data_IF_010093004925
#
_entry.id   IF_010093004925
#
_cell.length_a   1.000
_cell.length_b   1.000
_cell.length_c   1.000
_cell.angle_alpha   90.00
_cell.angle_beta   90.00
_cell.angle_gamma   90.00
#
_symmetry.space_group_name_H-M   'P 1'
#
loop_
_entity.id
_entity.type
_entity.pdbx_description
1 polymer ?
#
# COMPACT_ATOMS: atom_id res chain seq x y z
N UNK A 1 51.02 -79.56 -10.43
CA UNK A 1 50.71 -79.67 -9.52
C UNK A 1 51.11 -77.75 -8.66
N UNK A 2 49.84 -77.46 -9.00
CA UNK A 2 50.15 -75.40 -8.67
C UNK A 2 48.91 -74.86 -7.84
N UNK A 3 49.20 -74.85 -6.55
CA UNK A 3 47.96 -73.66 -5.93
C UNK A 3 48.10 -72.62 -6.21
N UNK A 4 46.94 -71.65 -7.02
CA UNK A 4 46.98 -70.86 -6.92
C UNK A 4 46.22 -69.99 -6.18
N UNK A 5 47.12 -68.67 -5.48
CA UNK A 5 46.21 -67.99 -4.32
C UNK A 5 45.67 -66.91 -5.03
N UNK A 6 44.20 -66.73 -4.41
CA UNK A 6 43.38 -65.37 -5.05
C UNK A 6 43.62 -64.52 -3.85
N UNK A 7 43.73 -63.48 -4.07
CA UNK A 7 43.97 -62.07 -3.15
C UNK A 7 42.59 -61.33 -3.51
N UNK A 8 41.92 -61.25 -2.77
CA UNK A 8 40.52 -60.21 -2.89
C UNK A 8 40.68 -59.19 -1.84
N UNK A 9 40.84 -57.87 -2.71
CA UNK A 9 41.21 -56.44 -2.41
C UNK A 9 39.88 -56.28 -2.44
N UNK A 10 39.07 -55.98 -1.06
CA UNK A 10 38.09 -54.77 -0.75
C UNK A 10 38.38 -53.88 -0.90
N UNK A 11 37.43 -53.20 -1.46
CA UNK A 11 37.44 -51.25 -2.11
C UNK A 11 36.34 -51.19 -1.07
N UNK A 12 36.70 -50.32 0.19
CA UNK A 12 35.96 -49.54 1.16
C UNK A 12 35.60 -48.25 0.33
N UNK A 13 34.30 -48.51 -0.06
CA UNK A 13 33.85 -47.01 -0.80
C UNK A 13 33.31 -46.30 0.78
N UNK A 14 34.16 -45.20 1.30
CA UNK A 14 33.66 -44.00 1.60
C UNK A 14 32.54 -43.26 1.11
N UNK A 15 31.42 -43.54 1.53
CA UNK A 15 30.36 -42.02 0.96
C UNK A 15 30.37 -40.84 1.60
N UNK A 16 30.82 -40.09 1.21
CA UNK A 16 30.87 -38.95 1.55
C UNK A 16 29.31 -38.44 1.97
N UNK A 17 28.72 -38.03 2.81
CA UNK A 17 27.37 -37.68 2.65
C UNK A 17 27.55 -36.39 2.97
N UNK A 18 27.94 -35.36 2.05
CA UNK A 18 27.80 -33.62 1.99
C UNK A 18 26.11 -33.42 2.17
N UNK A 19 26.16 -33.16 3.84
CA UNK A 19 24.58 -32.83 4.08
C UNK A 19 24.84 -31.20 3.78
N UNK A 20 23.96 -30.97 2.43
CA UNK A 20 23.15 -29.33 2.46
C UNK A 20 22.77 -29.35 3.34
N UNK A 21 22.83 -27.99 4.37
CA UNK A 21 22.36 -27.63 5.40
C UNK A 21 21.84 -26.01 4.66
N UNK A 22 20.51 -27.12 3.98
CA UNK A 22 19.67 -26.03 3.73
C UNK A 22 19.49 -24.73 4.42
N UNK A 23 19.56 -23.45 4.80
CA UNK A 23 18.93 -22.77 5.36
C UNK A 23 17.53 -23.28 5.52
N UNK A 24 16.98 -23.41 6.85
CA UNK A 24 15.42 -23.82 7.26
C UNK A 24 15.02 -22.22 7.02
N UNK A 25 14.28 -21.99 6.51
CA UNK A 25 13.77 -20.75 6.57
C UNK A 25 12.38 -21.08 7.93
N UNK A 26 12.11 -21.86 8.82
CA UNK A 26 10.75 -22.39 9.17
C UNK A 26 11.23 -22.02 10.45
N UNK A 27 12.42 -22.10 10.73
CA UNK A 27 12.52 -21.70 12.39
C UNK A 27 12.85 -20.11 12.28
N UNK A 28 12.94 -19.22 12.17
CA UNK A 28 13.07 -17.93 12.10
C UNK A 28 11.54 -17.38 11.85
N UNK A 29 10.70 -17.91 10.98
CA UNK A 29 9.30 -17.46 11.10
C UNK A 29 8.21 -18.44 12.07
N UNK A 30 8.94 -19.68 12.48
CA UNK A 30 8.63 -20.25 13.89
C UNK A 30 8.77 -19.48 15.43
N UNK A 31 10.09 -18.56 15.32
CA UNK A 31 10.48 -18.13 16.27
C UNK A 31 9.22 -16.31 16.15
N UNK A 32 9.25 -15.90 15.43
CA UNK A 32 8.17 -14.54 14.84
C UNK A 32 6.79 -15.19 15.64
N UNK A 33 6.26 -16.17 15.52
CA UNK A 33 4.88 -16.47 15.64
C UNK A 33 5.44 -17.22 17.48
N UNK A 34 6.12 -17.54 17.53
CA UNK A 34 6.15 -18.06 18.78
C UNK A 34 6.30 -16.67 19.87
N UNK A 35 7.11 -15.32 19.75
CA UNK A 35 7.04 -14.12 19.80
C UNK A 35 5.45 -13.43 19.73
N UNK A 36 5.10 -13.14 18.64
CA UNK A 36 3.72 -13.36 18.50
C UNK A 36 2.29 -13.56 19.49
N UNK A 37 2.37 -14.81 19.62
CA UNK A 37 1.96 -15.48 20.89
C UNK A 37 1.92 -15.06 22.28
N UNK A 38 2.94 -14.79 22.82
CA UNK A 38 3.14 -13.87 23.70
C UNK A 38 2.65 -12.31 24.12
N UNK A 39 3.01 -11.66 22.94
CA UNK A 39 2.35 -10.62 22.59
C UNK A 39 0.85 -10.74 22.71
N UNK A 40 0.10 -11.53 22.31
CA UNK A 40 -1.04 -11.75 22.72
C UNK A 40 -2.36 -11.01 21.83
N UNK A 41 -1.83 -9.78 21.00
CA UNK A 41 -2.71 -8.75 20.68
C UNK A 41 -1.94 -8.23 19.46
N UNK A 42 -2.51 -7.73 18.21
CA UNK A 42 -1.79 -6.72 17.54
C UNK A 42 -3.22 -5.29 17.46
N UNK A 43 -2.50 -4.29 17.20
CA UNK A 43 -3.22 -2.87 17.29
C UNK A 43 -3.01 -2.24 15.60
N UNK A 44 -4.21 -2.86 14.98
CA UNK A 44 -4.05 -3.09 13.16
C UNK A 44 -4.76 -1.63 12.65
N UNK A 45 -3.79 -0.92 11.79
CA UNK A 45 -3.93 -0.07 11.65
C UNK A 45 -4.51 0.03 10.16
N UNK A 46 -5.63 0.09 9.22
CA UNK A 46 -5.53 0.25 7.64
C UNK A 46 -6.62 0.94 7.02
N UNK A 47 -7.13 0.97 6.19
CA UNK A 47 -8.21 2.36 4.91
C UNK A 47 -9.37 1.74 5.85
N UNK A 48 -9.94 2.58 5.77
CA UNK A 48 -11.81 2.66 6.24
C UNK A 48 -12.54 1.81 5.16
N UNK A 49 -11.63 1.78 3.40
CA UNK A 49 -11.98 0.76 2.99
C UNK A 49 -11.92 -0.69 2.97
N UNK A 50 -11.27 -1.53 3.85
CA UNK A 50 -11.47 -2.57 4.17
C UNK A 50 -12.32 -2.93 5.02
N UNK A 51 -13.04 -1.92 5.98
CA UNK A 51 -14.04 -2.14 6.59
C UNK A 51 -13.80 -3.00 7.97
N UNK A 52 -14.69 -3.42 8.92
CA UNK A 52 -14.49 -4.15 10.13
C UNK A 52 -14.60 -5.32 9.91
N UNK A 53 -15.57 -5.62 9.15
CA UNK A 53 -15.79 -6.99 8.22
C UNK A 53 -14.16 -7.99 7.59
N UNK A 54 -14.07 -7.07 6.80
CA UNK A 54 -12.58 -6.99 6.15
C UNK A 54 -11.26 -7.78 7.04
N UNK A 55 -11.58 -6.61 7.97
CA UNK A 55 -10.09 -6.52 9.16
C UNK A 55 -10.74 -8.00 9.89
N UNK A 56 -11.48 -8.38 10.45
CA UNK A 56 -12.01 -9.04 10.84
C UNK A 56 -11.69 -10.86 10.32
N UNK A 57 -12.33 -10.55 8.66
CA UNK A 57 -11.92 -12.05 8.41
C UNK A 57 -9.71 -12.13 7.90
N UNK A 58 -9.36 -11.09 7.72
CA UNK A 58 -7.97 -10.79 8.46
C UNK A 58 -7.69 -11.18 9.56
N UNK A 59 -8.11 -10.77 10.37
CA UNK A 59 -7.46 -11.43 11.80
C UNK A 59 -8.19 -12.98 11.72
N UNK A 60 -9.28 -13.61 11.53
CA UNK A 60 -9.68 -14.89 11.56
C UNK A 60 -8.26 -15.67 10.61
N UNK A 61 -8.27 -15.27 9.59
CA UNK A 61 -7.34 -16.03 8.58
C UNK A 61 -5.80 -16.07 9.07
N UNK A 62 -5.31 -15.10 9.62
CA UNK A 62 -3.83 -14.99 9.82
C UNK A 62 -4.11 -15.53 11.37
N UNK A 63 -4.94 -15.91 12.21
CA UNK A 63 -4.75 -16.84 13.87
C UNK A 63 -5.00 -18.21 13.59
N UNK A 64 -5.63 -18.35 11.96
CA UNK A 64 -5.75 -19.73 11.66
C UNK A 64 -4.51 -20.17 10.70
N UNK A 65 -3.99 -19.40 10.32
CA UNK A 65 -2.81 -19.56 9.37
C UNK A 65 -1.38 -20.14 10.33
N UNK A 66 -1.34 -19.57 11.40
CA UNK A 66 -0.27 -19.43 12.21
C UNK A 66 -0.59 -20.41 13.43
N UNK A 67 -1.92 -20.83 13.68
CA UNK A 67 -2.28 -21.68 14.75
C UNK A 67 -2.24 -20.88 16.26
N UNK A 68 -2.92 -19.63 16.16
CA UNK A 68 -2.80 -18.62 17.43
C UNK A 68 -4.22 -18.29 17.52
N UNK A 69 -4.50 -17.59 18.61
CA UNK A 69 -5.78 -16.99 19.24
C UNK A 69 -5.64 -15.73 20.19
N UNK A 70 -4.62 -14.58 18.96
CA UNK A 70 -4.71 -13.35 19.64
C UNK A 70 -5.56 -12.48 19.12
N UNK A 71 -5.52 -11.39 20.24
CA UNK A 71 -6.74 -10.16 19.46
C UNK A 71 -6.10 -9.76 18.75
N UNK A 72 -7.45 -9.27 17.38
CA UNK A 72 -6.90 -8.36 15.74
C UNK A 72 -7.72 -7.01 16.63
N UNK A 73 -6.94 -6.24 16.81
CA UNK A 73 -7.86 -4.49 16.94
C UNK A 73 -7.86 -3.76 15.88
N UNK A 74 -9.09 -3.56 14.80
CA UNK A 74 -8.90 -3.14 13.94
C UNK A 74 -9.13 -1.21 13.96
N UNK A 75 -8.36 -0.50 13.74
CA UNK A 75 -8.00 0.88 13.40
C UNK A 75 -8.44 1.36 11.93
N UNK A 76 -9.81 2.26 11.81
CA UNK A 76 -10.05 2.56 10.48
C UNK A 76 -9.64 3.95 10.49
N UNK A 77 -8.89 3.91 9.30
CA UNK A 77 -8.72 5.72 8.63
C UNK A 77 -9.10 6.40 7.67
N UNK A 78 -9.51 7.57 8.04
CA UNK A 78 -10.74 8.39 6.97
C UNK A 78 -9.77 9.44 6.43
N UNK A 79 -8.19 9.26 6.77
CA UNK A 79 -6.87 10.13 6.27
C UNK A 79 -5.79 9.65 6.44
N UNK A 80 -5.26 8.82 5.53
CA UNK A 80 -4.07 8.19 6.23
C UNK A 80 -2.70 9.53 6.15
N UNK A 81 -2.61 10.67 5.41
CA UNK A 81 -1.99 11.75 5.51
C UNK A 81 -2.10 12.25 7.38
N UNK A 82 -3.37 12.44 7.92
CA UNK A 82 -3.55 13.18 8.85
C UNK A 82 -2.90 12.20 10.21
N UNK A 83 -3.27 10.79 9.67
CA UNK A 83 -2.58 9.56 11.04
C UNK A 83 -1.05 9.85 10.71
N UNK A 84 -0.55 9.53 9.84
CA UNK A 84 0.75 9.70 10.03
C UNK A 84 1.28 10.56 10.48
N UNK A 85 0.54 12.31 10.15
CA UNK A 85 0.95 13.63 11.01
C UNK A 85 0.91 13.55 12.71
N UNK A 86 0.12 12.58 13.06
CA UNK A 86 0.14 11.81 14.78
C UNK A 86 0.80 11.43 14.51
N UNK A 87 1.31 9.76 14.63
CA UNK A 87 2.66 9.34 14.42
C UNK A 87 4.03 10.26 14.69
N UNK A 88 4.16 11.41 13.73
CA UNK A 88 5.41 11.97 13.78
C UNK A 88 5.28 13.07 14.91
N UNK A 89 4.06 14.13 15.53
CA UNK A 89 3.64 14.54 16.34
C UNK A 89 3.98 13.77 17.63
N UNK A 90 3.21 12.63 17.84
CA UNK A 90 3.53 11.69 18.75
C UNK A 90 5.34 11.61 19.34
N UNK A 91 5.88 10.69 18.31
CA UNK A 91 7.30 10.83 18.33
C UNK A 91 8.33 12.17 18.79
N UNK A 92 7.68 13.24 18.28
CA UNK A 92 8.59 14.34 19.10
C UNK A 92 8.16 14.67 20.00
N UNK A 93 7.13 14.22 20.60
CA UNK A 93 6.27 14.47 22.00
C UNK A 93 6.46 13.16 23.37
N UNK A 94 7.97 12.31 22.77
CA UNK A 94 7.90 11.11 23.25
C UNK A 94 7.12 10.53 23.59
N UNK A 95 5.75 10.01 22.68
CA UNK A 95 4.86 9.29 22.75
C UNK A 95 5.02 8.50 22.27
N UNK A 96 4.76 6.80 22.74
CA UNK A 96 4.28 5.40 21.92
C UNK A 96 3.25 5.54 20.99
N UNK A 97 3.85 5.15 19.39
CA UNK A 97 2.50 4.25 18.97
C UNK A 97 1.60 3.96 19.30
N UNK A 98 0.12 4.64 18.51
CA UNK A 98 -0.91 3.67 19.07
C UNK A 98 -1.13 2.41 18.42
N UNK A 99 -0.07 2.29 17.38
CA UNK A 99 -0.88 0.85 16.34
C UNK A 99 0.51 0.41 16.62
N UNK A 100 0.73 -1.38 16.47
CA UNK A 100 1.39 -1.89 15.91
C UNK A 100 1.92 -2.76 14.64
N UNK A 101 0.79 -1.90 13.71
CA UNK A 101 1.57 -2.60 12.03
C UNK A 101 0.22 -0.93 11.53
N UNK A 102 0.92 -0.30 10.39
CA UNK A 102 0.16 0.59 9.45
C UNK A 102 0.25 -0.05 8.23
N UNK A 103 -0.90 -0.23 7.55
CA UNK A 103 -1.23 -0.39 6.42
C UNK A 103 -1.71 1.08 5.35
N UNK A 104 -1.00 1.72 5.08
CA UNK A 104 -0.63 2.96 4.35
C UNK A 104 -0.01 2.84 3.32
N UNK A 105 -0.09 4.20 1.82
CA UNK A 105 0.94 3.62 0.81
C UNK A 105 2.38 4.21 1.01
N UNK A 106 3.35 3.81 0.26
CA UNK A 106 4.51 3.79 -0.03
C UNK A 106 5.30 5.77 0.93
N UNK A 107 4.45 6.85 0.08
CA UNK A 107 4.60 8.11 0.24
C UNK A 107 4.67 8.54 2.06
N UNK A 108 3.72 7.53 2.34
CA UNK A 108 3.11 7.53 3.85
C UNK A 108 4.39 7.03 4.98
N UNK A 109 4.92 5.73 4.55
CA UNK A 109 5.63 5.08 4.75
C UNK A 109 6.80 5.59 4.57
N UNK A 110 6.85 6.44 3.35
CA UNK A 110 8.62 7.19 3.43
C UNK A 110 8.47 8.22 4.08
N UNK A 111 7.60 9.05 4.43
CA UNK A 111 7.63 10.31 5.25
C UNK A 111 8.23 9.61 6.67
N UNK A 112 7.56 8.51 6.85
CA UNK A 112 8.06 7.70 8.42
C UNK A 112 9.14 7.91 8.42
N UNK A 113 9.42 6.43 7.31
CA UNK A 113 11.04 6.19 7.32
C UNK A 113 11.85 7.36 6.92
N UNK A 114 11.81 8.76 6.43
CA UNK A 114 13.23 9.92 6.39
C UNK A 114 13.13 10.40 8.06
N UNK A 115 12.37 10.27 8.60
CA UNK A 115 12.51 10.44 10.29
C UNK A 115 12.41 9.37 11.26
N UNK A 116 13.27 8.16 10.22
CA UNK A 116 13.65 7.01 11.28
C UNK A 116 12.55 6.69 12.22
N UNK A 117 11.02 6.86 11.90
CA UNK A 117 9.84 6.46 12.64
C UNK A 117 9.36 4.92 12.52
N UNK A 118 9.99 4.29 11.46
CA UNK A 118 9.86 2.63 11.41
C UNK A 118 11.05 1.62 12.32
N UNK A 119 9.78 0.40 12.59
CA UNK A 119 11.00 -0.24 13.17
C UNK A 119 11.16 -1.49 12.25
N UNK A 120 12.76 -1.52 11.79
CA UNK A 120 13.55 -2.33 10.54
C UNK A 120 12.86 -4.04 11.29
N UNK A 121 12.92 -4.83 10.46
CA UNK A 121 13.12 -6.37 10.63
C UNK A 121 13.28 -7.14 9.23
N UNK A 122 14.26 -8.22 9.61
CA UNK A 122 15.05 -8.87 8.63
C UNK A 122 14.08 -10.09 8.07
N UNK A 123 12.97 -9.26 7.02
CA UNK A 123 11.77 -10.45 6.45
C UNK A 123 12.36 -11.02 5.25
N UNK A 124 13.54 -10.88 5.08
CA UNK A 124 14.30 -11.75 4.01
C UNK A 124 14.32 -13.23 4.78
N UNK A 125 14.46 -13.49 6.22
CA UNK A 125 14.97 -14.72 7.24
C UNK A 125 13.43 -15.60 6.72
N UNK A 126 12.28 -14.91 7.08
CA UNK A 126 10.84 -15.19 7.16
C UNK A 126 10.60 -15.59 5.68
N UNK A 127 11.20 -15.85 4.84
CA UNK A 127 10.83 -16.14 3.57
C UNK A 127 10.10 -14.90 2.58
N UNK A 128 9.96 -13.53 3.01
CA UNK A 128 9.68 -12.63 2.14
C UNK A 128 10.38 -12.04 0.76
N UNK A 129 9.76 -12.04 -0.57
CA UNK A 129 10.70 -11.91 -1.59
C UNK A 129 11.09 -10.33 -1.56
N UNK A 130 12.91 -10.37 -1.68
CA UNK A 130 13.56 -8.90 -1.57
C UNK A 130 12.55 -7.79 -2.61
N UNK A 131 12.13 -8.08 -3.87
CA UNK A 131 11.23 -7.23 -4.56
C UNK A 131 10.29 -6.07 -3.83
N UNK A 132 9.79 -7.19 -2.57
CA UNK A 132 8.83 -6.55 -1.95
C UNK A 132 9.23 -5.44 -0.62
N UNK A 133 10.71 -5.77 -0.51
CA UNK A 133 11.19 -5.10 0.80
C UNK A 133 11.24 -3.97 0.68
N UNK A 134 11.17 -2.69 1.25
CA UNK A 134 11.18 -1.56 0.96
C UNK A 134 11.84 -0.53 2.49
N UNK A 135 12.46 0.36 2.45
CA UNK A 135 12.69 1.37 3.32
C UNK A 135 13.53 0.51 4.40
N UNK A 136 14.91 0.21 3.86
CA UNK A 136 15.68 -0.24 4.33
C UNK A 136 15.19 -0.88 5.48
N UNK A 137 14.47 -2.09 4.85
CA UNK A 137 13.92 -3.56 5.66
C UNK A 137 12.73 -3.32 6.75
N UNK A 138 12.43 -1.73 6.55
CA UNK A 138 11.19 -1.77 7.50
C UNK A 138 9.68 -1.42 6.96
N UNK A 139 9.49 -1.41 5.81
CA UNK A 139 8.06 -2.08 4.99
C UNK A 139 8.46 -2.99 3.97
N UNK A 140 7.24 -3.35 3.91
CA UNK A 140 6.87 -4.65 2.86
C UNK A 140 5.53 -4.07 1.94
N UNK A 141 6.05 -3.89 1.04
CA UNK A 141 4.61 -4.32 -0.24
C UNK A 141 3.87 -5.12 -0.36
N UNK A 142 2.25 -5.07 -0.18
CA UNK A 142 1.67 -6.33 -0.99
C UNK A 142 0.59 -5.36 -1.79
N UNK A 143 0.30 -4.39 -2.23
CA UNK A 143 -1.20 -4.12 -3.65
C UNK A 143 -0.71 -2.60 -3.84
N UNK A 144 -1.48 -2.47 -5.05
CA UNK A 144 -1.13 -0.99 -5.27
C UNK A 144 -2.81 -0.82 -5.63
N UNK A 145 -3.07 0.89 -5.09
CA UNK A 145 -4.11 1.79 -5.59
C UNK A 145 -3.72 1.75 -7.26
N UNK A 146 -5.41 1.85 -8.06
CA UNK A 146 -5.40 2.83 -9.33
C UNK A 146 -6.29 3.88 -9.09
N UNK A 147 -5.67 5.45 -8.77
CA UNK A 147 -6.17 6.86 -8.17
C UNK A 147 -6.27 7.54 -9.77
N UNK A 148 -7.48 7.41 -10.33
CA UNK A 148 -7.86 8.05 -11.74
C UNK A 148 -9.30 8.96 -11.53
N UNK A 149 -9.50 10.27 -12.01
CA UNK A 149 -10.24 10.73 -12.19
C UNK A 149 -11.67 10.14 -11.99
N UNK A 150 -12.55 10.07 -11.17
CA UNK A 150 -13.90 9.62 -10.68
C UNK A 150 -15.19 10.12 -10.78
N UNK A 151 -16.25 9.56 -11.84
CA UNK A 151 -17.14 10.61 -11.84
C UNK A 151 -18.55 9.52 -11.67
N UNK A 152 -20.08 10.13 -11.50
CA UNK A 152 -21.21 9.67 -11.54
C UNK A 152 -21.53 9.27 -13.04
N UNK A 153 -21.86 8.20 -12.75
CA UNK A 153 -22.02 7.71 -15.00
C UNK A 153 -23.56 8.15 -15.10
N UNK A 154 -24.81 8.24 -13.98
CA UNK A 154 -25.58 8.84 -14.35
C UNK A 154 -26.17 10.49 -14.60
N UNK A 155 -24.73 11.49 -14.08
CA UNK A 155 -24.47 13.15 -14.25
C UNK A 155 -23.71 12.99 -15.07
N UNK A 156 -22.65 12.90 -15.77
CA UNK A 156 -21.30 12.35 -16.25
C UNK A 156 -21.64 12.41 -17.93
N UNK A 157 -22.10 13.14 -18.93
CA UNK A 157 -22.44 12.63 -20.21
C UNK A 157 -21.21 11.79 -20.84
N UNK A 158 -21.18 10.93 -21.76
CA UNK A 158 -19.89 9.43 -21.92
C UNK A 158 -19.19 10.84 -22.76
N UNK A 159 -19.34 11.90 -23.13
CA UNK A 159 -18.27 12.76 -24.04
C UNK A 159 -17.87 13.99 -23.34
N UNK A 160 -17.79 13.77 -22.01
CA UNK A 160 -17.47 14.60 -21.43
C UNK A 160 -16.46 14.00 -20.57
N UNK A 161 -16.22 12.80 -20.15
CA UNK A 161 -15.68 12.12 -19.57
C UNK A 161 -14.11 12.13 -20.27
N UNK A 162 -12.62 12.61 -19.01
CA UNK A 162 -11.72 13.06 -19.29
C UNK A 162 -11.02 11.79 -20.31
N UNK A 163 -10.33 12.25 -21.63
CA UNK A 163 -9.49 11.06 -22.28
C UNK A 163 -7.67 11.06 -21.77
N UNK A 164 -7.70 12.14 -21.02
CA UNK A 164 -6.24 12.57 -20.83
C UNK A 164 -5.98 13.64 -19.52
N UNK A 165 -5.24 13.95 -18.83
CA UNK A 165 -4.53 14.72 -17.71
C UNK A 165 -5.14 16.08 -17.52
N UNK A 166 -5.16 16.69 -18.88
CA UNK A 166 -5.14 17.98 -19.75
C UNK A 166 -6.84 18.62 -19.16
N UNK A 167 -7.13 17.52 -19.81
CA UNK A 167 -8.46 17.62 -19.59
C UNK A 167 -9.53 17.98 -18.12
N UNK A 168 -8.95 17.65 -17.44
CA UNK A 168 -8.87 18.59 -16.11
C UNK A 168 -9.04 19.78 -15.72
N UNK A 169 -8.31 20.25 -16.99
CA UNK A 169 -8.37 21.89 -16.98
C UNK A 169 -9.25 22.63 -17.65
N UNK A 170 -9.78 22.01 -18.43
CA UNK A 170 -11.31 22.51 -19.08
C UNK A 170 -12.01 23.18 -17.76
N UNK A 171 -12.05 24.72 -18.80
CA UNK A 171 -12.79 25.59 -17.91
C UNK A 171 -14.58 25.20 -17.31
N UNK A 172 -15.12 24.24 -18.24
CA UNK A 172 -16.17 23.26 -17.70
C UNK A 172 -16.34 22.97 -16.21
N UNK A 173 -15.04 22.26 -16.09
CA UNK A 173 -14.70 22.32 -14.22
C UNK A 173 -15.16 22.95 -13.06
N UNK A 174 -14.46 24.23 -13.69
CA UNK A 174 -14.88 25.16 -12.52
C UNK A 174 -15.58 25.38 -11.83
N UNK A 175 -15.29 25.23 -10.48
CA UNK A 175 -16.27 25.26 -8.90
C UNK A 175 -16.79 23.72 -9.02
N UNK A 176 -17.11 22.60 -9.80
CA UNK A 176 -17.26 21.42 -10.04
C UNK A 176 -16.47 20.08 -9.99
N UNK A 177 -15.16 20.45 -9.65
CA UNK A 177 -14.44 19.24 -9.51
C UNK A 177 -13.93 19.37 -7.90
N UNK A 178 -14.01 18.46 -7.32
CA UNK A 178 -13.36 17.75 -6.63
C UNK A 178 -12.06 17.69 -6.09
N UNK A 179 -11.46 18.13 -5.38
CA UNK A 179 -9.68 17.57 -4.94
C UNK A 179 -9.55 17.20 -3.46
N UNK A 180 -8.88 16.34 -3.68
CA UNK A 180 -8.74 15.47 -2.37
C UNK A 180 -7.08 16.15 -1.89
N UNK A 181 -6.82 15.74 -0.89
CA UNK A 181 -6.09 16.07 0.27
C UNK A 181 -4.53 15.26 0.17
N UNK A 182 -4.43 13.90 -0.43
CA UNK A 182 -3.79 13.41 -1.47
C UNK A 182 -2.67 13.81 -2.26
N UNK A 183 -2.37 15.12 -1.86
CA UNK A 183 -1.09 16.05 -3.04
C UNK A 183 0.08 14.91 -2.98
N UNK A 184 0.30 14.29 -2.51
CA UNK A 184 1.40 13.03 -3.04
C UNK A 184 1.01 12.78 -3.92
N UNK A 185 -0.01 12.55 -4.52
CA UNK A 185 -0.39 11.52 -6.16
C UNK A 185 0.09 12.69 -7.10
N UNK A 186 0.12 13.83 -7.52
CA UNK A 186 1.17 15.09 -8.60
C UNK A 186 2.22 14.70 -7.84
N UNK A 187 2.65 14.68 -6.69
CA UNK A 187 4.55 14.55 -6.01
C UNK A 187 5.02 13.36 -6.75
N UNK A 188 4.01 12.15 -6.77
CA UNK A 188 4.44 11.15 -7.69
C UNK A 188 4.75 11.24 -9.08
N UNK A 189 3.71 12.12 -10.12
CA UNK A 189 3.62 12.43 -11.14
C UNK A 189 5.17 13.50 -11.26
N UNK A 190 5.39 14.10 -10.19
CA UNK A 190 6.53 15.25 -10.74
C UNK A 190 7.73 14.46 -10.51
N UNK A 191 8.42 13.67 -9.55
CA UNK A 191 9.15 13.05 -9.34
C UNK A 191 9.34 11.65 -10.38
N UNK A 192 8.52 11.08 -11.03
CA UNK A 192 8.23 10.12 -12.29
C UNK A 192 8.08 10.91 -13.79
N UNK A 193 7.17 10.41 -14.13
CA UNK A 193 7.19 10.36 -15.76
C UNK A 193 7.07 12.19 -16.31
N UNK A 194 6.02 13.05 -15.27
CA UNK A 194 6.15 14.30 -15.80
C UNK A 194 7.23 15.54 -15.21
N UNK A 195 8.21 15.13 -14.56
CA UNK A 195 9.16 15.94 -13.89
C UNK A 195 8.20 16.96 -13.05
N UNK A 196 8.85 17.66 -12.34
CA UNK A 196 8.52 19.11 -11.52
C UNK A 196 7.99 20.03 -12.04
N UNK A 197 8.21 20.69 -13.29
CA UNK A 197 8.18 21.72 -14.22
C UNK A 197 6.87 21.29 -14.48
N UNK A 198 6.24 20.69 -15.39
CA UNK A 198 5.15 19.88 -15.81
C UNK A 198 4.18 20.53 -14.96
N UNK A 199 4.37 19.15 -14.04
CA UNK A 199 3.22 18.60 -12.57
C UNK A 199 3.17 20.20 -11.95
N UNK A 200 4.20 21.25 -11.46
CA UNK A 200 3.63 22.31 -11.13
C UNK A 200 3.11 23.54 -11.51
N UNK A 201 3.26 22.94 -13.01
CA UNK A 201 2.03 24.26 -13.87
C UNK A 201 0.83 23.42 -14.30
N UNK A 202 0.76 22.54 -14.29
CA UNK A 202 -0.42 21.41 -14.02
C UNK A 202 -1.50 22.23 -12.91
N UNK A 203 -0.43 21.44 -11.62
CA UNK A 203 -1.53 21.86 -10.37
C UNK A 203 -1.90 23.13 -9.97
N UNK A 204 -0.97 24.03 -10.33
CA UNK A 204 -1.25 25.53 -10.36
C UNK A 204 -1.97 25.84 -11.69
N UNK A 205 -2.36 25.06 -12.78
CA UNK A 205 -3.85 25.54 -13.00
C UNK A 205 -4.90 24.63 -12.63
N UNK A 206 -4.79 23.55 -12.30
CA UNK A 206 -5.99 22.97 -11.36
C UNK A 206 -6.39 23.82 -10.10
N UNK A 207 -5.51 24.53 -9.61
CA UNK A 207 -5.81 25.62 -8.15
C UNK A 207 -6.92 26.48 -9.17
N UNK A 208 -6.65 27.27 -10.10
CA UNK A 208 -7.18 28.17 -10.59
C UNK A 208 -8.68 27.64 -10.94
N UNK A 209 -9.03 26.60 -11.18
CA UNK A 209 -10.22 26.20 -11.33
C UNK A 209 -11.23 25.67 -10.35
N UNK A 210 -11.09 26.71 -9.11
CA UNK A 210 -11.88 26.96 -7.95
C UNK A 210 -12.90 25.28 -7.09
N UNK A 211 -11.72 24.65 -7.41
CA UNK A 211 -12.02 23.14 -7.01
C UNK A 211 -12.56 23.19 -5.37
N UNK A 212 -13.17 22.29 -5.49
CA UNK A 212 -13.54 21.80 -3.83
C UNK A 212 -13.01 20.71 -3.22
N UNK A 213 -12.42 21.15 -2.24
CA UNK A 213 -11.44 20.87 -1.50
C UNK A 213 -11.52 20.05 0.25
N UNK A 214 -11.04 18.49 -0.04
CA UNK A 214 -11.72 17.87 1.01
C UNK A 214 -10.85 16.32 1.07
N UNK A 215 -11.43 15.56 1.83
CA UNK A 215 -11.07 14.18 1.94
C UNK A 215 -11.43 13.45 1.06
N UNK A 216 -10.81 12.00 1.03
CA UNK A 216 -11.52 11.18 -0.09
C UNK A 216 -12.44 10.55 0.22
N UNK A 217 -12.77 10.27 1.60
CA UNK A 217 -14.16 9.82 1.69
C UNK A 217 -15.68 10.71 1.56
N UNK A 218 -15.36 12.35 2.05
CA UNK A 218 -15.82 13.19 1.84
C UNK A 218 -16.02 13.40 -0.04
N UNK A 219 -15.55 13.60 -0.45
CA UNK A 219 -15.05 14.19 -1.98
C UNK A 219 -16.18 12.34 -2.88
N UNK A 220 -15.77 11.42 -1.73
CA UNK A 220 -16.73 10.44 -2.55
C UNK A 220 -17.88 10.18 -2.24
N UNK A 221 -18.63 10.77 -1.05
CA UNK A 221 -20.33 11.01 -0.52
C UNK A 221 -20.45 12.50 -1.48
N UNK A 222 -20.17 13.48 -1.79
CA UNK A 222 -20.18 14.53 -2.95
C UNK A 222 -20.43 14.38 -4.26
N UNK A 223 -19.05 13.16 -4.59
CA UNK A 223 -19.76 12.59 -6.20
C UNK A 223 -21.00 11.99 -6.30
N UNK A 224 -21.49 11.15 -5.21
CA UNK A 224 -22.30 10.17 -5.57
C UNK A 224 -23.48 11.35 -5.08
N UNK A 225 -23.62 12.15 -4.60
CA UNK A 225 -24.97 12.94 -4.22
C UNK A 225 -24.73 14.06 -5.70
N UNK A 226 -24.27 14.16 -7.08
CA UNK A 226 -23.95 15.07 -7.75
C UNK A 226 -23.34 16.47 -7.49
N UNK A 227 -23.30 16.79 -5.94
CA UNK A 227 -22.61 17.85 -5.61
C UNK A 227 -21.28 18.22 -6.26
N UNK A 228 -19.87 17.05 -6.99
CA UNK A 228 -19.18 17.76 -7.69
C UNK A 228 -19.71 16.51 -8.74
N UNK A 229 -18.99 17.07 -10.04
CA UNK A 229 -18.91 16.08 -11.40
C UNK A 229 -18.10 14.92 -11.22
N UNK A 230 -16.90 15.20 -11.29
CA UNK A 230 -15.90 14.96 -11.11
C UNK A 230 -14.74 15.18 -10.23
N UNK A 231 -14.13 14.09 -9.35
CA UNK A 231 -13.34 14.05 -8.51
C UNK A 231 -11.82 13.60 -9.12
N UNK A 232 -10.91 14.98 -8.96
CA UNK A 232 -9.68 14.49 -9.86
C UNK A 232 -8.31 13.39 -9.59
N UNK A 233 -8.68 12.35 -8.72
CA UNK A 233 -8.19 11.65 -8.44
C UNK A 233 -8.45 11.02 -7.23
N UNK A 234 -9.54 9.66 -7.67
CA UNK A 234 -9.97 9.02 -6.63
C UNK A 234 -9.59 7.36 -6.19
N UNK A 235 -9.13 6.44 -5.14
CA UNK A 235 -8.88 5.50 -5.64
C UNK A 235 -10.30 4.33 -6.02
N UNK A 236 -9.20 3.11 -6.73
CA UNK A 236 -10.47 2.37 -7.01
C UNK A 236 -11.50 1.78 -5.82
N UNK A 237 -10.52 1.33 -4.84
CA UNK A 237 -11.21 0.60 -3.64
C UNK A 237 -13.09 1.69 -3.27
N UNK A 238 -12.87 2.96 -3.55
CA UNK A 238 -14.06 3.76 -3.16
C UNK A 238 -14.70 3.70 -4.23
N UNK A 239 -14.46 3.24 -5.78
CA UNK A 239 -15.08 2.67 -6.82
C UNK A 239 -16.20 1.37 -6.86
N UNK A 240 -14.44 0.35 -6.09
CA UNK A 240 -15.22 -1.03 -5.78
C UNK A 240 -16.47 -1.46 -4.91
N UNK A 241 -16.36 -0.51 -3.74
CA UNK A 241 -17.45 -0.31 -2.79
C UNK A 241 -18.83 0.45 -3.26
N UNK A 242 -18.62 1.21 -4.17
CA UNK A 242 -20.09 1.97 -4.72
C UNK A 242 -20.38 1.06 -5.55
N UNK A 243 -19.70 0.10 -6.19
CA UNK A 243 -20.55 -0.51 -7.13
C UNK A 243 -21.10 -1.60 -6.56
N UNK A 244 -20.68 -2.45 -5.37
CA UNK A 244 -21.50 -3.06 -4.80
C UNK A 244 -22.38 -2.69 -3.89
N UNK A 245 -22.64 -1.53 -4.18
CA UNK A 245 -23.68 -0.63 -3.15
C UNK A 245 -25.00 -0.35 -4.12
N UNK A 246 -24.68 -0.82 -5.61
CA UNK A 246 -25.29 -0.27 -6.92
C UNK A 246 -25.53 1.39 -7.09
N UNK A 247 -24.24 2.21 -6.32
CA UNK A 247 -23.57 3.55 -6.40
C UNK A 247 -23.24 3.47 -7.82
N UNK A 248 -23.55 4.42 -8.73
CA UNK A 248 -22.99 4.52 -10.47
C UNK A 248 -21.90 5.36 -10.09
N UNK A 249 -20.74 5.05 -10.08
CA UNK A 249 -19.88 5.05 -10.08
C UNK A 249 -18.54 5.02 -11.14
N UNK A 250 -17.71 5.25 -11.62
CA UNK A 250 -16.81 5.03 -12.70
C UNK A 250 -15.03 5.86 -12.45
N UNK A 251 -14.08 4.90 -13.16
CA UNK A 251 -13.12 6.09 -13.17
C UNK A 251 -12.90 6.42 -14.53
N UNK A 252 -12.47 7.46 -14.80
CA UNK A 252 -11.48 7.47 -16.44
C UNK A 252 -10.23 7.03 -16.41
N UNK A 253 -10.69 6.73 -17.59
CA UNK A 253 -9.29 5.75 -18.13
C UNK A 253 -8.23 6.63 -18.67
N UNK A 254 -7.25 7.08 -18.01
CA UNK A 254 -6.07 7.80 -17.95
C UNK A 254 -4.71 7.15 -17.83
N UNK A 255 -3.66 7.92 -18.88
CA UNK A 255 -2.19 7.28 -18.75
C UNK A 255 -1.42 8.40 -18.74
N UNK A 256 -0.11 8.68 -17.57
CA UNK A 256 0.20 7.56 -16.67
C UNK A 256 -0.75 7.37 -15.31
N UNK A 257 -1.24 6.16 -15.24
CA UNK A 257 -1.64 5.84 -14.16
C UNK A 257 -1.10 5.73 -12.64
N UNK A 258 -1.48 6.96 -11.74
CA UNK A 258 -1.24 7.16 -10.42
C UNK A 258 -1.41 5.86 -9.34
N UNK A 259 -0.21 4.90 -9.08
CA UNK A 259 -0.74 3.96 -8.79
C UNK A 259 0.31 3.97 -7.34
N UNK A 260 -0.08 4.28 -6.20
CA UNK A 260 0.08 4.14 -4.87
C UNK A 260 0.52 2.55 -4.88
N UNK A 261 1.79 2.09 -3.97
CA UNK A 261 1.74 1.38 -3.43
C UNK A 261 1.16 1.08 -2.21
N UNK A 262 1.09 0.13 -1.54
CA UNK A 262 0.27 -0.02 -0.40
C UNK A 262 1.53 -1.02 0.63
N UNK A 263 1.80 -0.53 1.08
CA UNK A 263 2.93 -1.27 2.47
C UNK A 263 2.40 -1.58 3.53
N UNK A 264 2.87 -2.12 4.15
CA UNK A 264 2.65 -2.85 5.43
C UNK A 264 4.20 -2.35 6.61
N UNK A 265 3.96 -1.13 7.62
CA UNK A 265 5.32 -1.77 8.55
C UNK A 265 4.42 -1.13 9.44
N UNK A 266 5.36 -1.08 10.63
CA UNK A 266 5.35 -1.26 12.18
C UNK A 266 6.46 0.20 12.80
N UNK A 267 5.56 0.98 13.07
CA UNK A 267 5.84 1.99 13.21
C UNK A 267 6.86 2.17 14.63
N UNK A 268 7.75 2.69 15.33
CA UNK A 268 8.99 2.55 15.77
C UNK A 268 8.67 2.81 17.47
N UNK A 269 8.92 2.03 18.11
CA UNK A 269 8.35 2.14 19.59
C UNK A 269 7.11 1.14 19.88
N UNK A 270 6.36 0.83 18.67
CA UNK A 270 5.55 -0.02 19.13
C UNK A 270 4.88 -1.01 20.03
N UNK A 271 4.12 -1.55 20.44
CA UNK A 271 3.92 -2.17 22.14
C UNK A 271 4.33 -3.37 21.85
N UNK A 272 3.97 -3.80 20.38
CA UNK A 272 3.62 -5.57 19.65
C UNK A 272 4.47 -5.88 18.78
N UNK A 273 5.43 -5.53 18.48
CA UNK A 273 6.18 -5.12 17.20
C UNK A 273 6.34 -6.56 16.56
N UNK A 274 6.46 -7.87 16.86
CA UNK A 274 6.10 -8.93 15.92
C UNK A 274 4.85 -9.03 15.52
N UNK A 275 3.98 -9.05 16.24
CA UNK A 275 2.49 -9.10 16.00
C UNK A 275 2.57 -8.54 14.68
N UNK A 276 2.92 -7.18 14.57
CA UNK A 276 2.61 -6.04 13.32
C UNK A 276 3.96 -6.77 12.48
N UNK A 277 5.06 -7.23 12.27
CA UNK A 277 6.09 -7.57 11.93
C UNK A 277 5.25 -9.38 10.84
N UNK A 278 4.92 -9.81 11.82
CA UNK A 278 4.20 -10.95 11.26
C UNK A 278 2.15 -10.57 10.40
N UNK A 279 1.91 -9.99 10.65
CA UNK A 279 0.69 -9.08 9.97
C UNK A 279 1.15 -8.59 8.54
N UNK A 280 2.63 -7.81 8.47
CA UNK A 280 3.26 -7.39 7.12
C UNK A 280 3.48 -8.84 6.50
N UNK A 281 4.13 -10.04 7.04
CA UNK A 281 4.38 -11.16 6.43
C UNK A 281 3.05 -11.39 5.74
N UNK A 282 2.38 -11.92 6.74
CA UNK A 282 0.73 -12.39 6.31
C UNK A 282 0.03 -11.54 4.88
N UNK A 283 0.16 -10.59 5.09
CA UNK A 283 -0.26 -9.21 4.13
C UNK A 283 0.68 -10.27 2.52
N UNK A 284 1.57 -10.64 2.71
CA UNK A 284 2.30 -10.73 0.66
C UNK A 284 1.69 -12.24 0.95
N UNK A 285 0.60 -13.34 1.47
CA UNK A 285 0.57 -14.53 1.33
C UNK A 285 -0.92 -14.54 0.58
N UNK A 286 -0.69 -15.92 -0.45
CA UNK A 286 -2.28 -15.99 -0.87
C UNK A 286 -3.02 -15.52 -0.64
N UNK A 287 -3.41 -15.88 0.66
CA UNK A 287 -4.63 -15.85 1.76
C UNK A 287 -4.65 -14.17 2.01
N UNK A 288 -3.61 -13.71 2.33
CA UNK A 288 -3.56 -12.24 3.10
C UNK A 288 -4.07 -11.08 1.98
N UNK A 289 -3.75 -11.47 0.44
CA UNK A 289 -3.60 -10.69 -0.77
C UNK A 289 -5.11 -11.11 -1.37
N UNK A 290 -5.49 -12.08 -1.48
CA UNK A 290 -7.41 -12.81 -1.44
C UNK A 290 -8.02 -11.96 -0.58
N UNK A 291 -7.74 -11.91 0.78
CA UNK A 291 -8.87 -11.33 1.48
C UNK A 291 -9.10 -9.59 1.05
N UNK A 292 -7.87 -9.16 1.00
CA UNK A 292 -7.50 -7.56 0.46
C UNK A 292 -8.09 -7.58 -0.49
N UNK A 293 -8.28 -7.67 -1.54
CA UNK A 293 -8.76 -7.73 -2.82
C UNK A 293 -10.49 -7.85 -2.71
N UNK A 294 -10.68 -9.08 -2.17
CA UNK A 294 -11.96 -8.95 -1.72
C UNK A 294 -12.62 -7.74 -0.98
N UNK A 295 -12.31 -7.33 -0.30
CA UNK A 295 -12.53 -5.99 0.45
C UNK A 295 -12.60 -5.01 0.13
N UNK A 296 -11.41 -4.52 -0.69
CA UNK A 296 -10.77 -3.46 -1.43
C UNK A 296 -10.60 -3.15 -2.19
N UNK A 297 -11.01 -4.31 -3.37
CA UNK A 297 -10.59 -3.77 -4.99
C UNK A 297 -9.43 -3.80 -5.16
N UNK A 298 -8.46 -4.25 -4.24
CA UNK A 298 -6.57 -3.68 -4.70
C UNK A 298 -6.21 -5.41 -4.57
N UNK A 299 -4.97 -5.15 -5.50
CA UNK A 299 -4.17 -6.11 -5.73
C UNK A 299 -3.00 -5.62 -5.85
N UNK A 300 -1.81 -6.27 -6.15
CA UNK A 300 -0.08 -6.00 -6.83
C UNK A 300 0.01 -5.72 -8.16
N UNK A 301 0.57 -4.66 -8.35
CA UNK A 301 1.00 -4.54 -9.74
C UNK A 301 2.35 -5.53 -10.27
N UNK A 302 2.77 -6.04 -9.21
CA UNK A 302 3.86 -6.87 -9.29
C UNK A 302 3.57 -7.96 -9.35
N UNK A 303 2.56 -9.06 -9.13
CA UNK A 303 2.19 -10.29 -8.73
C UNK A 303 1.46 -10.78 -10.26
N UNK A 304 2.00 -11.46 -10.88
CA UNK A 304 1.32 -12.26 -11.95
C UNK A 304 0.19 -12.54 -11.58
N UNK A 305 -0.86 -12.46 -12.36
CA UNK A 305 -2.60 -13.51 -12.46
C UNK A 305 -3.67 -12.27 -11.50
N UNK A 306 -2.96 -11.19 -10.80
CA UNK A 306 -3.73 -10.76 -10.42
C UNK A 306 -4.33 -9.32 -10.75
N UNK A 307 -5.35 -8.96 -10.03
CA UNK A 307 -6.45 -8.39 -11.01
C UNK A 307 -5.64 -6.56 -11.41
N UNK A 308 -4.99 -6.02 -10.56
CA UNK A 308 -3.88 -4.85 -10.59
C UNK A 308 -2.75 -5.14 -11.59
N UNK A 309 -2.24 -6.71 -11.80
CA UNK A 309 -1.09 -7.15 -12.51
C UNK A 309 -2.18 -6.84 -14.24
N UNK A 310 -2.90 -7.49 -14.16
CA UNK A 310 -3.41 -7.47 -15.57
C UNK A 310 -3.81 -5.95 -15.87
N UNK A 311 -4.41 -5.33 -15.13
CA UNK A 311 -4.84 -3.50 -15.56
C UNK A 311 -3.58 -2.96 -16.13
N UNK A 312 -2.08 -3.52 -15.10
CA UNK A 312 -1.23 -2.56 -15.41
C UNK A 312 -0.45 -2.73 -17.03
N UNK A 313 -0.88 -3.95 -17.33
CA UNK A 313 0.06 -4.22 -19.10
C UNK A 313 -0.50 -3.62 -19.34
N UNK A 314 0.75 -2.74 -20.43
CA UNK A 314 0.57 -1.76 -21.40
C UNK A 314 0.12 -0.35 -20.75
N UNK A 315 0.44 0.11 -19.40
CA UNK A 315 -0.17 1.23 -18.76
C UNK A 315 1.30 1.53 -18.32
N UNK A 316 1.73 3.06 -18.39
CA UNK A 316 2.49 3.46 -16.83
C UNK A 316 2.06 3.28 -15.35
N UNK A 317 2.12 3.00 -14.63
CA UNK A 317 1.52 3.19 -13.43
C UNK A 317 2.86 3.56 -12.56
N UNK A 318 2.29 4.24 -12.02
CA UNK A 318 3.53 5.64 -11.47
C UNK A 318 3.12 5.13 -9.64
N UNK A 319 4.61 4.48 -8.91
CA UNK A 319 4.35 4.38 -7.80
C UNK A 319 5.72 5.10 -7.72
N UNK A 320 5.83 5.65 -6.01
CA UNK A 320 7.27 5.79 -5.55
C UNK A 320 8.04 5.05 -5.16
N UNK A 321 9.33 4.96 -5.44
CA UNK A 321 10.70 4.14 -4.70
C UNK A 321 11.08 5.00 -3.62
N UNK A 322 11.72 4.11 -2.64
CA UNK A 322 12.49 4.84 -2.00
C UNK A 322 13.48 5.87 -1.97
N UNK A 323 14.19 6.00 -3.51
CA UNK A 323 14.87 7.37 -3.57
C UNK A 323 14.10 7.95 -3.61
N UNK A 324 13.12 8.45 -4.41
CA UNK A 324 11.93 9.41 -4.57
C UNK A 324 11.55 9.75 -3.30
N UNK A 325 11.51 9.02 -2.35
CA UNK A 325 10.83 9.09 -1.22
C UNK A 325 10.88 10.76 -0.22
N UNK A 326 12.24 11.43 -0.41
CA UNK A 326 12.36 12.80 0.32
C UNK A 326 12.03 13.95 -0.73
N UNK A 327 11.93 13.57 -2.06
CA UNK A 327 11.50 14.45 -3.32
C UNK A 327 10.03 14.61 -3.13
N UNK A 328 8.88 13.77 -2.74
CA UNK A 328 8.24 13.27 -2.74
C UNK A 328 7.28 13.96 -1.65
N UNK A 329 7.69 13.80 -0.43
CA UNK A 329 7.74 14.51 0.76
C UNK A 329 7.30 15.82 0.42
N UNK A 330 8.43 16.62 0.16
CA UNK A 330 8.53 18.14 -0.09
C UNK A 330 7.67 18.13 -1.68
N UNK A 331 7.47 17.55 -2.23
CA UNK A 331 6.47 18.15 -3.20
C UNK A 331 5.12 17.95 -3.08
N UNK A 332 4.70 16.98 -2.46
CA UNK A 332 3.53 16.72 -1.57
C UNK A 332 3.07 17.92 -0.81
N UNK A 333 4.39 18.69 0.05
CA UNK A 333 3.89 20.25 1.05
C UNK A 333 3.37 21.11 -0.14
N UNK A 334 4.39 21.52 -0.99
CA UNK A 334 4.32 22.47 -1.86
C UNK A 334 3.29 22.63 -2.80
N UNK A 335 2.63 21.50 -3.13
CA UNK A 335 1.41 21.15 -4.12
C UNK A 335 0.13 21.50 -3.30
N UNK A 336 -0.06 20.80 -1.85
CA UNK A 336 -0.91 21.03 -0.58
C UNK A 336 -0.91 22.87 -0.21
N UNK A 337 0.16 23.45 -0.31
CA UNK A 337 0.14 25.04 -0.66
C UNK A 337 -0.78 25.28 -2.12
N UNK A 338 -0.13 25.19 -2.99
CA UNK A 338 -0.84 25.68 -4.25
C UNK A 338 -2.14 25.57 -3.98
N UNK A 339 -2.73 24.22 -3.71
CA UNK A 339 -4.04 23.86 -3.89
C UNK A 339 -4.96 24.68 -2.88
N UNK A 340 -4.18 24.97 -1.92
CA UNK A 340 -5.13 25.76 -0.76
C UNK A 340 -5.52 24.50 0.53
N UNK A 341 -4.69 23.46 0.66
CA UNK A 341 -4.71 22.47 1.79
C UNK A 341 -3.88 22.50 3.31
N UNK A 342 -3.04 23.99 3.16
CA UNK A 342 -1.94 24.56 3.97
C UNK A 342 -1.69 26.20 4.07
N UNK A 343 -2.10 26.71 5.33
CA UNK A 343 -1.66 28.09 5.05
C UNK A 343 0.08 27.84 5.08
#
# INVERSE_FOLDING_TARGET
>A
MSSKFLFQTGAIILALLLGWSGVSVAAPLDDLVAAVKKEGVVEFYGPSTLTPQGAAAIGKAFNKKYGMDIGFNYSPSGSMTRDVGKIIGHAASGVAPQWDVMLVTDAHHGSLWLRKLLEPYDFKKVGVDPNLIHYDSSAISFANQVCLPAFNTKTMPPNDVPKKWDDLLDPKWKGKMGIIHSTHHWARLAAGPWGEEKTTAFVKKLAQQDPILGRPSEMYTRLQLGEVLLVSTLQNSMIHQAIQKGAPLAQAELDPVISPAYHAAVPKGAKHPSAGHLVAVFMTTPEGQELWEKYTGHTSAFVPGTTVYKYAQGREMVYMNQKQAKQVDKLARTYGKILGFRK
#
